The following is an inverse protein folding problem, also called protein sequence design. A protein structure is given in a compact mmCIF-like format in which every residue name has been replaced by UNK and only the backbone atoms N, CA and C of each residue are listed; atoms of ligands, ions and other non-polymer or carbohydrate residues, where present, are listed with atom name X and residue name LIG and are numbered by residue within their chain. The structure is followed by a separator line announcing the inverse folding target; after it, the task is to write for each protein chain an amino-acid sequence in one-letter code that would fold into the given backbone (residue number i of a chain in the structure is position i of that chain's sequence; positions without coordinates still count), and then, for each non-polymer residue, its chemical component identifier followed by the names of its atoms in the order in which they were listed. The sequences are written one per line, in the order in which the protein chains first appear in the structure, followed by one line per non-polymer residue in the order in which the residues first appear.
data_IF_808243973568
#
_entry.id   IF_808243973568
#
_cell.length_a   1.000
_cell.length_b   1.000
_cell.length_c   1.000
_cell.angle_alpha   90.00
_cell.angle_beta   90.00
_cell.angle_gamma   90.00
#
_symmetry.space_group_name_H-M   'P 1'
#
loop_
_entity.id
_entity.type
_entity.pdbx_description
1 polymer ?
#
# COMPACT_ATOMS: atom_id res chain seq x y z
N UNK A 1 32.38 4.05 30.21
CA UNK A 1 31.55 5.23 29.75
C UNK A 1 31.53 5.41 28.33
N UNK A 2 32.44 4.43 27.11
CA UNK A 2 32.62 4.54 25.90
C UNK A 2 31.71 3.58 25.46
N UNK A 3 31.06 2.56 26.19
CA UNK A 3 30.11 1.34 25.12
C UNK A 3 28.34 1.80 25.48
N UNK A 4 28.62 3.06 26.28
CA UNK A 4 27.16 3.98 26.43
C UNK A 4 26.92 4.68 25.61
N UNK A 5 27.68 5.01 25.27
CA UNK A 5 27.61 6.20 24.12
C UNK A 5 27.34 5.58 22.42
N UNK A 6 28.11 5.13 22.08
CA UNK A 6 27.63 4.23 21.05
C UNK A 6 25.92 3.25 20.71
N UNK A 7 26.08 2.70 22.07
CA UNK A 7 24.60 2.18 22.10
C UNK A 7 23.25 3.44 21.81
N UNK A 8 23.52 4.57 22.96
CA UNK A 8 22.82 5.64 22.68
C UNK A 8 22.63 6.51 21.17
N UNK A 9 23.55 6.49 20.36
CA UNK A 9 23.75 6.92 18.87
C UNK A 9 23.13 5.75 17.89
N UNK A 10 23.38 4.58 18.05
CA UNK A 10 22.61 3.97 17.24
C UNK A 10 21.15 3.59 17.86
N UNK A 11 20.45 3.84 19.25
CA UNK A 11 19.42 3.79 19.39
C UNK A 11 18.83 5.53 19.01
N UNK A 12 19.55 6.01 18.63
CA UNK A 12 18.84 7.00 18.31
C UNK A 12 18.66 7.73 16.36
N UNK A 13 19.72 7.07 15.93
CA UNK A 13 20.40 6.60 14.63
C UNK A 13 18.64 5.78 14.58
N UNK A 14 18.55 4.77 14.71
CA UNK A 14 16.85 4.26 14.77
C UNK A 14 15.62 4.85 14.57
N UNK A 15 15.40 5.33 15.53
CA UNK A 15 14.78 6.58 16.26
C UNK A 15 14.42 7.74 15.15
N UNK A 16 15.26 8.15 14.76
CA UNK A 16 15.29 8.91 13.46
C UNK A 16 15.08 8.33 12.08
N UNK A 17 15.64 7.26 11.53
CA UNK A 17 14.76 6.82 10.66
C UNK A 17 13.59 6.61 10.94
N UNK A 18 12.72 5.96 11.81
CA UNK A 18 11.47 5.34 12.16
C UNK A 18 10.80 6.58 11.89
N UNK A 19 11.29 7.89 12.41
CA UNK A 19 10.72 9.11 12.22
C UNK A 19 10.68 9.43 10.79
N UNK A 20 11.72 9.69 10.14
CA UNK A 20 11.84 9.98 8.81
C UNK A 20 10.71 9.31 7.88
N UNK A 21 11.05 8.01 7.91
CA UNK A 21 10.07 6.97 7.72
C UNK A 21 8.42 7.36 7.33
N UNK A 22 7.83 7.87 8.97
CA UNK A 22 6.68 8.41 8.80
C UNK A 22 6.17 9.40 8.67
N UNK A 23 7.47 10.23 8.76
CA UNK A 23 7.21 11.37 7.68
C UNK A 23 6.75 11.66 6.37
N UNK A 24 7.47 11.02 6.12
CA UNK A 24 7.22 9.93 4.46
C UNK A 24 5.94 10.17 3.93
N UNK A 25 5.65 8.59 5.14
CA UNK A 25 3.83 8.56 4.89
C UNK A 25 2.58 9.59 4.97
N UNK A 26 3.34 10.27 5.90
CA UNK A 26 2.58 11.35 6.44
C UNK A 26 2.28 12.66 5.19
N UNK A 27 3.55 13.04 4.63
CA UNK A 27 3.60 13.83 3.63
C UNK A 27 2.65 13.14 2.26
N UNK A 28 2.98 11.98 1.96
CA UNK A 28 2.36 11.31 0.22
C UNK A 28 0.79 11.37 0.89
N UNK A 29 0.42 11.10 1.74
CA UNK A 29 -1.11 11.26 2.28
C UNK A 29 -1.29 12.48 1.76
N UNK A 30 -0.63 13.52 2.70
CA UNK A 30 -0.94 15.24 2.99
C UNK A 30 -1.38 15.60 1.26
N UNK A 31 -0.65 15.10 0.65
CA UNK A 31 -0.48 15.44 -1.13
C UNK A 31 -1.58 14.77 -1.98
N UNK A 32 -2.19 13.15 -1.50
CA UNK A 32 -2.96 12.69 -2.64
C UNK A 32 -4.61 12.76 -1.72
N UNK A 33 -4.39 12.85 -0.37
CA UNK A 33 -5.85 13.44 0.29
C UNK A 33 -6.68 14.03 -0.47
N UNK A 34 -6.25 15.68 -0.54
CA UNK A 34 -6.94 17.00 -1.73
C UNK A 34 -7.04 16.28 -3.00
N UNK A 35 -6.57 15.63 -3.32
CA UNK A 35 -6.83 15.05 -5.06
C UNK A 35 -7.82 13.94 -4.96
N UNK A 36 -8.13 12.93 -3.88
CA UNK A 36 -8.70 11.85 -4.09
C UNK A 36 -10.07 12.24 -3.69
N UNK A 37 -9.92 12.78 -2.78
CA UNK A 37 -11.14 13.43 -2.01
C UNK A 37 -12.00 14.97 -2.64
N UNK A 38 -11.67 15.28 -3.32
CA UNK A 38 -12.15 16.31 -4.37
C UNK A 38 -12.55 15.62 -5.54
N UNK A 39 -11.96 14.64 -5.92
CA UNK A 39 -12.10 13.53 -7.54
C UNK A 39 -13.61 12.86 -6.44
N UNK A 40 -13.65 12.27 -5.55
CA UNK A 40 -14.63 11.72 -5.17
C UNK A 40 -16.06 12.85 -4.97
N UNK A 41 -15.67 13.77 -4.23
CA UNK A 41 -16.67 14.77 -3.88
C UNK A 41 -17.56 15.14 -5.36
N UNK A 42 -16.55 15.61 -6.60
CA UNK A 42 -17.22 15.47 -7.61
C UNK A 42 -18.39 14.38 -8.40
N UNK A 43 -17.49 13.07 -8.28
CA UNK A 43 -17.64 12.01 -9.04
C UNK A 43 -18.96 11.14 -8.03
N UNK A 44 -19.18 11.27 -6.81
CA UNK A 44 -19.88 10.46 -5.64
C UNK A 44 -20.34 11.38 -4.38
N UNK A 45 -20.91 12.43 -4.78
CA UNK A 45 -21.13 13.07 -3.43
C UNK A 45 -21.51 12.65 -2.52
N UNK A 46 -22.88 11.79 -2.79
CA UNK A 46 -23.57 11.47 -2.04
C UNK A 46 -23.15 10.10 -0.88
N UNK A 47 -22.03 9.13 -1.56
CA UNK A 47 -21.82 8.20 -1.10
C UNK A 47 -20.09 9.28 -0.12
N UNK A 48 -19.59 9.70 -0.94
CA UNK A 48 -18.37 10.34 -0.20
C UNK A 48 -18.97 11.02 1.42
N UNK A 49 -20.14 11.81 1.57
CA UNK A 49 -20.58 12.67 2.09
C UNK A 49 -20.52 11.46 3.66
N UNK A 50 -21.03 10.02 3.36
CA UNK A 50 -21.86 9.06 4.43
C UNK A 50 -20.34 8.23 4.89
N UNK A 51 -19.27 8.60 3.67
CA UNK A 51 -17.70 7.19 3.89
C UNK A 51 -16.67 8.28 3.87
N UNK A 52 -16.51 9.39 4.17
CA UNK A 52 -15.61 9.81 3.84
C UNK A 52 -14.27 9.76 4.91
N UNK A 53 -14.54 8.90 6.38
CA UNK A 53 -14.03 8.43 6.82
C UNK A 53 -13.02 7.37 6.53
N UNK A 54 -14.08 6.13 5.96
CA UNK A 54 -13.19 5.23 5.27
C UNK A 54 -12.29 5.69 3.89
N UNK A 55 -12.80 6.28 3.10
CA UNK A 55 -11.58 6.99 2.27
C UNK A 55 -10.24 8.00 2.91
N UNK A 56 -10.57 8.22 3.55
CA UNK A 56 -9.37 9.08 4.09
C UNK A 56 -8.41 7.37 4.93
N UNK A 57 -8.94 6.99 5.44
CA UNK A 57 -8.08 5.20 5.70
C UNK A 57 -7.48 4.59 4.96
N UNK A 58 -8.06 4.68 3.82
CA UNK A 58 -7.89 4.04 2.85
C UNK A 58 -6.98 4.45 2.15
N UNK A 59 -7.23 5.87 1.86
CA UNK A 59 -5.58 6.76 0.95
C UNK A 59 -4.74 6.60 1.64
N UNK A 60 -4.84 6.79 3.21
CA UNK A 60 -3.29 6.94 4.27
C UNK A 60 -2.45 5.21 3.96
N UNK A 61 -3.87 4.60 4.13
CA UNK A 61 -3.36 3.20 4.17
C UNK A 61 -2.54 2.52 2.97
N UNK A 62 -3.66 3.02 1.52
CA UNK A 62 -2.22 2.70 0.36
C UNK A 62 -1.21 3.80 -0.34
N UNK A 63 -1.21 4.61 0.35
CA UNK A 63 0.51 5.31 0.42
C UNK A 63 1.49 4.54 1.42
N UNK A 64 1.12 3.77 2.67
CA UNK A 64 2.19 3.07 3.41
C UNK A 64 2.30 2.13 2.87
N UNK A 65 1.16 1.15 2.27
CA UNK A 65 1.32 0.16 1.23
C UNK A 65 2.60 0.12 0.28
N UNK A 66 2.43 1.28 -0.76
CA UNK A 66 3.13 1.78 -1.66
C UNK A 66 4.49 1.81 -0.96
N UNK A 67 4.94 2.30 -0.25
CA UNK A 67 6.02 2.70 0.15
C UNK A 67 6.71 1.43 0.81
N UNK A 68 5.77 0.56 1.49
CA UNK A 68 6.61 -0.84 2.14
C UNK A 68 6.87 -1.60 0.80
N UNK A 69 5.81 -1.52 -0.02
CA UNK A 69 6.63 -2.91 -1.05
C UNK A 69 7.54 -2.14 -1.78
N UNK A 70 7.88 -1.01 -2.40
CA UNK A 70 9.10 -0.18 -2.23
C UNK A 70 9.01 -0.33 -4.08
N UNK A 71 7.69 0.05 -4.87
CA UNK A 71 7.38 0.73 -5.72
C UNK A 71 8.84 1.39 -6.70
N UNK A 72 8.90 1.41 -7.67
CA UNK A 72 9.96 1.94 -8.63
C UNK A 72 9.57 3.39 -7.88
N UNK A 73 10.90 4.50 -7.73
CA UNK A 73 10.74 6.25 -8.00
C UNK A 73 11.22 6.56 -9.22
N UNK A 74 10.59 7.47 -9.71
CA UNK A 74 11.03 8.44 -11.20
C UNK A 74 12.62 8.83 -10.76
N UNK A 75 13.26 8.78 -9.92
CA UNK A 75 14.90 8.35 -9.80
C UNK A 75 15.34 7.53 -9.40
N UNK A 76 15.17 6.45 -9.19
CA UNK A 76 15.63 4.95 -9.06
C UNK A 76 14.50 4.19 -10.07
N UNK A 77 14.93 4.00 -11.21
CA UNK A 77 14.42 2.60 -11.84
C UNK A 77 15.42 2.39 -12.42
N UNK A 78 15.02 0.58 -12.06
CA UNK A 78 16.79 -0.48 -12.54
C UNK A 78 15.50 -1.50 -13.37
N UNK A 79 15.77 -1.86 -14.63
CA UNK A 79 15.58 -3.01 -15.13
C UNK A 79 16.63 -4.04 -14.05
N UNK A 80 15.53 -5.29 -13.37
CA UNK A 80 16.33 -6.12 -13.15
C UNK A 80 15.48 -7.48 -12.25
N UNK A 81 15.56 -8.15 -13.44
CA UNK A 81 14.17 -8.89 -13.46
C UNK A 81 14.76 -10.22 -12.76
N UNK A 82 14.69 -10.27 -11.01
CA UNK A 82 14.87 -11.59 -10.70
C UNK A 82 13.95 -12.07 -10.24
N UNK A 83 13.18 -13.17 -10.71
CA UNK A 83 12.25 -13.84 -10.30
C UNK A 83 12.20 -15.15 -9.54
N UNK A 84 11.25 -15.31 -8.91
CA UNK A 84 11.01 -16.78 -8.38
C UNK A 84 10.07 -17.38 -8.03
N UNK A 85 9.67 -18.08 -9.29
CA UNK A 85 8.59 -18.77 -10.17
C UNK A 85 8.02 -19.78 -9.06
N UNK A 86 9.00 -20.73 -8.19
CA UNK A 86 8.98 -21.92 -7.79
C UNK A 86 7.95 -21.38 -6.04
N UNK A 87 6.73 -21.63 -5.87
CA UNK A 87 5.61 -21.72 -4.80
C UNK A 87 6.87 -22.11 -3.44
N UNK A 88 6.91 -21.47 -2.29
CA UNK A 88 7.04 -22.04 -1.03
C UNK A 88 8.58 -22.94 -1.70
N UNK A 89 9.14 -22.20 -2.34
CA UNK A 89 10.70 -22.63 -2.17
C UNK A 89 11.97 -23.02 -0.88
N UNK A 90 11.71 -21.63 0.02
CA UNK A 90 12.49 -21.65 0.95
C UNK A 90 11.29 -21.00 2.54
N UNK A 91 11.40 -21.77 3.53
CA UNK A 91 10.61 -21.86 4.62
C UNK A 91 11.70 -21.10 5.97
N UNK A 92 12.66 -20.58 5.53
CA UNK A 92 13.34 -19.66 6.69
C UNK A 92 12.63 -19.06 7.62
N UNK A 93 12.75 -18.48 8.75
CA UNK A 93 11.68 -17.85 9.74
C UNK A 93 11.61 -16.81 9.26
N UNK A 94 12.79 -16.02 8.06
CA UNK A 94 12.71 -14.61 7.83
C UNK A 94 11.80 -14.94 6.54
N UNK A 95 11.39 -15.84 5.64
CA UNK A 95 11.11 -15.88 4.60
C UNK A 95 9.11 -16.07 5.22
N UNK A 96 8.96 -16.54 5.99
CA UNK A 96 7.75 -16.83 6.65
C UNK A 96 6.98 -15.96 7.54
N UNK A 97 7.89 -14.67 8.27
CA UNK A 97 7.21 -13.05 8.71
C UNK A 97 7.46 -12.71 7.14
N UNK A 98 7.93 -12.63 6.63
CA UNK A 98 7.60 -11.94 4.62
C UNK A 98 6.44 -12.16 4.28
N UNK A 99 6.04 -13.24 4.27
CA UNK A 99 4.93 -13.87 3.87
C UNK A 99 3.33 -13.54 4.90
N UNK A 100 4.14 -13.80 5.98
CA UNK A 100 2.73 -13.37 7.41
C UNK A 100 2.56 -11.80 7.22
N UNK A 101 3.07 -10.89 6.67
CA UNK A 101 3.55 -9.51 6.78
C UNK A 101 2.77 -9.03 4.88
N UNK A 102 2.81 -10.05 4.07
CA UNK A 102 1.92 -9.58 2.97
C UNK A 102 0.37 -10.22 3.32
N UNK A 103 0.27 -11.29 3.85
CA UNK A 103 -1.22 -10.77 3.84
C UNK A 103 -1.65 -10.10 5.11
N UNK A 104 -1.00 -9.75 6.12
CA UNK A 104 -1.31 -8.71 6.83
C UNK A 104 -1.55 -7.07 6.37
N UNK A 105 -0.81 -6.65 5.37
CA UNK A 105 -1.04 -5.67 4.26
C UNK A 105 -1.99 -5.82 4.14
N UNK A 106 -2.36 -7.03 3.13
CA UNK A 106 -3.58 -7.06 1.64
C UNK A 106 -4.90 -7.12 2.88
N UNK A 107 -4.61 -7.82 3.78
CA UNK A 107 -6.44 -7.54 4.94
C UNK A 107 -7.07 -6.04 4.77
N UNK A 108 -6.34 -4.75 4.87
CA UNK A 108 -7.26 -3.85 4.98
C UNK A 108 -7.36 -3.69 3.24
N UNK A 109 -6.85 -3.90 2.28
CA UNK A 109 -7.38 -3.81 1.09
C UNK A 109 -8.74 -4.65 0.93
N UNK A 110 -8.52 -5.54 1.44
CA UNK A 110 -9.78 -6.65 1.16
C UNK A 110 -11.09 -6.30 1.80
N UNK A 111 -10.89 -5.77 2.81
CA UNK A 111 -11.75 -5.18 3.74
C UNK A 111 -12.76 -3.55 3.54
N UNK A 112 -11.55 -2.96 2.88
CA UNK A 112 -11.90 -1.79 2.52
C UNK A 112 -13.30 -1.55 0.80
N UNK A 113 -12.69 -2.38 -0.20
CA UNK A 113 -13.30 -3.40 -1.23
C UNK A 113 -14.94 -2.73 -1.04
N UNK A 114 -15.24 -3.64 -0.12
CA UNK A 114 -16.91 -4.21 -0.07
C UNK A 114 -17.56 -2.95 1.26
N UNK A 115 -16.87 -2.62 1.51
CA UNK A 115 -17.30 -1.27 2.82
C UNK A 115 -17.40 0.06 1.61
N UNK A 116 -16.62 0.31 0.81
CA UNK A 116 -16.71 1.40 -0.43
C UNK A 116 -17.50 1.04 -1.50
N UNK A 117 -17.22 0.09 -1.76
CA UNK A 117 -17.76 -0.11 -3.46
C UNK A 117 -18.73 -1.20 -3.87
N UNK A 118 -19.83 -0.77 -4.24
CA UNK A 118 -20.37 -2.13 -4.31
C UNK A 118 -20.74 -3.13 -5.15
N UNK A 119 -19.59 -3.02 -6.21
CA UNK A 119 -19.14 -3.65 -6.87
C UNK A 119 -18.43 -4.93 -6.28
N UNK A 120 -17.49 -4.85 -5.46
CA UNK A 120 -16.89 -5.72 -4.40
C UNK A 120 -17.89 -6.38 -3.45
N UNK A 121 -18.72 -6.65 -3.51
CA UNK A 121 -19.92 -7.30 -2.41
C UNK A 121 -19.80 -8.29 -2.86
N UNK A 122 -19.54 -8.99 -3.78
CA UNK A 122 -18.97 -10.42 -4.16
C UNK A 122 -17.33 -10.78 -3.73
N UNK A 123 -17.15 -12.10 -3.12
CA UNK A 123 -16.12 -12.64 -3.13
C UNK A 123 -15.19 -12.51 -4.25
N UNK A 124 -15.30 -12.77 -5.46
CA UNK A 124 -14.48 -13.23 -6.24
C UNK A 124 -13.84 -12.04 -7.29
N UNK A 125 -15.12 -10.93 -7.16
CA UNK A 125 -14.62 -9.63 -7.72
C UNK A 125 -13.24 -9.03 -6.82
N UNK A 126 -13.72 -9.46 -5.06
CA UNK A 126 -12.79 -8.51 -4.50
C UNK A 126 -11.78 -9.18 -4.35
N UNK A 127 -11.67 -10.52 -4.29
CA UNK A 127 -10.36 -11.28 -4.36
C UNK A 127 -9.87 -11.08 -5.84
N UNK A 128 -9.98 -10.94 -6.82
CA UNK A 128 -9.91 -10.58 -8.24
C UNK A 128 -9.13 -9.24 -8.12
N UNK A 129 -9.50 -8.32 -7.38
CA UNK A 129 -9.04 -7.19 -7.23
C UNK A 129 -7.34 -7.24 -6.70
N UNK A 130 -7.77 -8.10 -5.47
CA UNK A 130 -6.41 -8.18 -5.12
C UNK A 130 -5.33 -8.58 -5.45
N UNK A 131 -5.50 -9.78 -6.04
CA UNK A 131 -4.25 -10.35 -7.24
C UNK A 131 -4.09 -9.63 -8.11
N UNK A 132 -4.93 -8.68 -8.76
CA UNK A 132 -4.87 -8.06 -10.04
C UNK A 132 -3.86 -6.97 -9.44
N UNK A 133 -3.63 -6.05 -7.95
CA UNK A 133 -3.09 -5.51 -7.25
C UNK A 133 -2.04 -6.29 -6.85
N UNK A 134 -1.77 -7.24 -6.43
CA UNK A 134 -0.65 -8.04 -6.10
C UNK A 134 0.14 -7.91 -7.86
N UNK A 135 -0.25 -8.60 -8.39
CA UNK A 135 0.54 -8.74 -9.93
C UNK A 135 1.40 -7.41 -10.15
N UNK A 136 0.01 -6.47 -10.16
CA UNK A 136 0.62 -4.98 -10.71
C UNK A 136 1.68 -4.59 -9.82
N UNK A 137 1.95 -4.57 -8.50
CA UNK A 137 3.04 -4.45 -6.95
C UNK A 137 4.16 -5.49 -7.96
N UNK A 138 4.24 -6.65 -8.07
CA UNK A 138 5.08 -7.45 -8.95
C UNK A 138 5.67 -6.82 -10.15
N UNK A 139 5.06 -6.76 -11.20
CA UNK A 139 5.55 -6.25 -12.19
C UNK A 139 6.16 -5.05 -11.83
N UNK A 140 5.80 -3.93 -11.28
CA UNK A 140 6.29 -3.10 -10.48
C UNK A 140 8.17 -3.07 -10.09
N UNK A 141 8.06 -4.28 -9.00
CA UNK A 141 9.36 -4.24 -8.80
C UNK A 141 10.44 -5.02 -10.04
N UNK A 142 9.82 -5.60 -10.64
CA UNK A 142 10.86 -5.96 -11.87
C UNK A 142 11.89 -4.67 -12.24
N UNK A 143 11.35 -3.31 -11.83
CA UNK A 143 11.97 -2.05 -11.92
C UNK A 143 13.03 -1.34 -10.46
N UNK A 144 12.70 -2.34 -9.65
CA UNK A 144 13.61 -1.44 -8.68
C UNK A 144 14.60 -3.30 -7.93
N UNK A 145 14.85 -2.85 -7.04
CA UNK A 145 16.38 -3.90 -6.17
C UNK A 145 15.57 -5.21 -5.83
N UNK A 146 14.06 -5.60 -5.99
CA UNK A 146 13.26 -6.53 -5.47
C UNK A 146 13.33 -7.62 -5.70
N UNK A 147 13.39 -9.04 -5.43
CA UNK A 147 13.14 -10.07 -5.68
C UNK A 147 11.42 -9.98 -6.34
N UNK A 148 11.07 -10.19 -7.33
CA UNK A 148 9.96 -10.71 -7.92
C UNK A 148 9.35 -12.11 -7.28
N UNK A 149 8.45 -12.36 -6.47
CA UNK A 149 8.21 -13.40 -5.90
C UNK A 149 6.10 -13.95 -5.96
N UNK A 150 6.54 -15.65 -6.48
CA UNK A 150 5.14 -16.04 -6.90
C UNK A 150 4.36 -15.75 -5.47
N UNK A 151 5.11 -16.32 -4.10
CA UNK A 151 4.34 -16.49 -2.96
C UNK A 151 4.06 -14.99 -2.12
N UNK A 152 4.41 -13.76 -2.90
CA UNK A 152 4.15 -12.55 -2.56
C UNK A 152 3.11 -12.56 -3.20
N UNK A 153 2.47 -12.93 -4.59
CA UNK A 153 1.09 -13.20 -5.41
C UNK A 153 0.13 -13.65 -4.37
N UNK A 154 0.46 -14.99 -3.94
CA UNK A 154 -0.81 -16.07 -3.54
C UNK A 154 -0.96 -15.12 -1.61
N UNK A 155 0.12 -14.89 -0.77
CA UNK A 155 -0.13 -14.31 0.11
C UNK A 155 -0.63 -12.87 0.22
N UNK A 156 -0.50 -12.03 -0.74
CA UNK A 156 -1.36 -10.87 -0.59
C UNK A 156 -3.19 -10.92 -1.31
N UNK A 157 -3.13 -12.42 -2.09
CA UNK A 157 -4.39 -12.71 -2.49
C UNK A 157 -5.17 -13.22 -1.08
N UNK A 158 -4.31 -14.08 -0.45
CA UNK A 158 -4.92 -14.74 0.93
C UNK A 158 -5.37 -13.47 2.34
N UNK A 159 -4.37 -12.79 1.82
CA UNK A 159 -4.96 -11.54 2.71
C UNK A 159 -5.78 -10.50 2.36
N UNK A 160 -6.05 -10.24 1.01
CA UNK A 160 -7.05 -10.14 0.47
C UNK A 160 -8.61 -10.58 0.51
N UNK A 161 -8.51 -12.05 0.99
CA UNK A 161 -9.54 -12.94 0.91
C UNK A 161 -10.07 -12.53 2.59
N UNK A 162 -9.32 -13.06 3.36
CA UNK A 162 -9.45 -12.87 5.12
C UNK A 162 -9.94 -11.29 4.79
N UNK A 163 -9.56 -10.09 4.54
CA UNK A 163 -10.11 -9.01 4.53
C UNK A 163 -10.99 -8.84 4.12
N UNK A 164 -11.73 -9.39 2.80
CA UNK A 164 -12.81 -9.49 2.20
C UNK A 164 -14.09 -10.27 3.44
N UNK A 165 -13.72 -10.98 4.04
CA UNK A 165 -14.59 -11.73 5.27
C UNK A 165 -14.55 -10.28 6.42
N UNK A 166 -13.29 -9.78 6.71
CA UNK A 166 -14.04 -8.53 7.91
C UNK A 166 -14.76 -7.62 7.28
N UNK A 167 -14.62 -7.04 5.92
CA UNK A 167 -15.66 -6.23 5.25
C UNK A 167 -17.10 -6.62 4.69
N UNK A 168 -17.26 -7.82 4.75
CA UNK A 168 -18.58 -8.16 4.34
C UNK A 168 -19.55 -9.01 5.85
N UNK A 169 -18.83 -8.83 6.80
CA UNK A 169 -19.44 -8.57 8.28
C UNK A 169 -19.94 -7.50 8.43
N UNK A 170 -18.70 -6.34 8.33
CA UNK A 170 -19.10 -5.16 8.33
C UNK A 170 -20.65 -4.36 7.42
N UNK A 171 -20.47 -4.68 6.08
CA UNK A 171 -21.37 -4.30 5.62
C UNK A 171 -22.64 -4.81 5.46
N UNK A 172 -22.72 -6.50 6.02
CA UNK A 172 -23.82 -7.22 5.58
C UNK A 172 -25.32 -6.65 6.07
N UNK A 173 -25.14 -5.29 6.90
CA UNK A 173 -26.25 -4.52 7.41
C UNK A 173 -27.05 -3.66 5.91
N UNK A 174 -25.86 -2.81 4.84
CA UNK A 174 -25.98 -2.18 4.40
C UNK A 174 -26.12 -2.97 2.72
N UNK A 175 -27.79 -2.70 2.11
CA UNK A 175 -28.10 -2.63 0.97
C UNK A 175 -27.90 -1.38 0.02
N UNK A 176 -26.49 -1.59 -0.73
CA UNK A 176 -26.30 -0.28 -1.32
C UNK A 176 -26.41 -0.76 -2.64
N UNK A 177 -26.99 -0.20 -4.05
CA UNK A 177 -27.10 -0.79 -5.36
C UNK A 177 -25.71 -0.50 -5.63
N UNK A 178 -25.59 -1.46 -6.53
CA UNK A 178 -24.41 -1.31 -7.60
C UNK A 178 -24.08 -0.55 -8.18
N UNK A 179 -22.85 0.12 -8.26
CA UNK A 179 -22.84 1.36 -9.18
C UNK A 179 -21.42 0.94 -10.14
N UNK A 180 -21.93 0.98 -11.41
CA UNK A 180 -21.36 0.58 -12.83
C UNK A 180 -19.58 1.07 -12.64
N UNK A 181 -19.17 2.30 -11.92
CA UNK A 181 -18.35 3.26 -12.32
C UNK A 181 -17.58 2.71 -11.02
N UNK A 182 -18.10 1.87 -10.27
CA UNK A 182 -17.08 1.64 -8.90
C UNK A 182 -15.39 1.45 -9.41
N UNK A 183 -15.23 0.42 -10.23
CA UNK A 183 -13.90 0.19 -10.96
C UNK A 183 -13.35 1.31 -11.31
N UNK A 184 -13.50 2.08 -11.75
CA UNK A 184 -13.09 3.04 -12.45
C UNK A 184 -12.37 4.25 -11.58
N UNK A 185 -13.41 4.23 -10.30
CA UNK A 185 -13.24 4.61 -8.98
C UNK A 185 -12.24 4.62 -8.28
N UNK A 186 -11.74 3.15 -8.26
CA UNK A 186 -10.91 2.08 -7.65
C UNK A 186 -9.53 2.36 -8.41
N UNK A 187 -9.44 2.28 -9.67
CA UNK A 187 -8.21 2.35 -10.65
C UNK A 187 -7.31 3.97 -10.39
N UNK A 188 -8.36 4.94 -10.32
CA UNK A 188 -8.12 6.48 -9.97
C UNK A 188 -7.71 6.49 -8.68
N UNK A 189 -8.12 6.44 -7.79
CA UNK A 189 -7.66 6.86 -6.37
C UNK A 189 -6.36 5.63 -6.48
N UNK A 190 -6.56 4.17 -6.85
CA UNK A 190 -4.71 3.26 -6.84
C UNK A 190 -4.29 4.18 -7.57
N UNK A 191 -4.57 4.35 -8.51
CA UNK A 191 -3.20 5.46 -9.71
C UNK A 191 -3.07 6.63 -9.37
N UNK A 192 -3.92 7.66 -8.41
CA UNK A 192 -3.07 8.64 -7.49
C UNK A 192 -2.86 8.29 -6.62
N UNK A 193 -2.81 7.38 -6.15
CA UNK A 193 -1.81 7.13 -4.98
C UNK A 193 -0.66 6.49 -5.44
N UNK A 194 -0.41 6.04 -6.39
CA UNK A 194 0.99 5.20 -6.78
C UNK A 194 1.46 6.69 -7.79
N UNK A 195 1.07 7.54 -8.54
CA UNK A 195 1.75 8.70 -9.07
C UNK A 195 2.64 9.50 -8.15
N UNK A 196 1.89 9.83 -6.59
CA UNK A 196 2.29 10.59 -5.56
C UNK A 196 3.80 9.79 -5.37
N UNK A 197 3.10 8.31 -4.96
CA UNK A 197 4.52 7.88 -4.09
C UNK A 197 5.47 7.82 -4.89
N UNK A 198 5.54 7.42 -5.98
CA UNK A 198 6.80 7.69 -7.60
C UNK A 198 7.05 8.67 -7.38
N UNK A 199 6.14 10.06 -8.42
CA UNK A 199 6.89 11.25 -8.47
C UNK A 199 7.05 12.09 -7.11
N UNK A 200 6.64 12.43 -5.84
CA UNK A 200 6.55 13.12 -4.78
C UNK A 200 7.55 12.66 -3.66
N UNK A 201 6.98 11.42 -2.73
CA UNK A 201 7.30 11.02 -1.62
C UNK A 201 8.39 10.77 -1.78
N UNK A 202 9.76 9.69 -2.42
CA UNK A 202 11.00 9.72 -2.93
C UNK A 202 11.46 10.77 -3.28
N UNK A 203 11.37 11.40 -4.12
CA UNK A 203 12.30 12.66 -4.47
C UNK A 203 12.23 13.47 -3.80
N UNK A 204 11.31 14.05 -2.56
CA UNK A 204 10.89 14.69 -1.14
C UNK A 204 11.93 14.24 -0.66
N UNK A 205 11.66 12.97 0.13
CA UNK A 205 12.63 12.56 0.96
C UNK A 205 14.08 12.28 0.67
N UNK A 206 14.83 12.41 -0.36
CA UNK A 206 15.99 11.87 -1.12
C UNK A 206 16.52 13.32 -0.84
N UNK A 207 15.74 14.64 -1.28
CA UNK A 207 15.75 15.74 -1.05
C UNK A 207 16.42 16.14 0.76
N UNK A 208 15.31 15.69 1.35
CA UNK A 208 15.38 15.97 2.96
C UNK A 208 16.46 15.45 3.08
N UNK A 209 16.86 14.26 2.90
CA UNK A 209 18.20 13.42 3.60
C UNK A 209 19.27 14.14 3.45
N UNK A 210 19.47 14.51 1.71
CA UNK A 210 20.60 15.15 1.55
C UNK A 210 21.06 16.55 2.16
N UNK A 211 19.75 17.68 2.27
CA UNK A 211 19.77 18.77 3.07
C UNK A 211 20.22 18.73 4.47
N UNK A 212 19.73 17.48 5.03
CA UNK A 212 20.34 16.81 6.58
C UNK A 212 21.69 16.73 6.40
N UNK A 213 22.34 16.27 6.09
CA UNK A 213 23.47 15.71 5.62
C UNK A 213 23.10 14.12 6.68
N UNK A 214 22.62 13.54 6.42
CA UNK A 214 21.71 12.22 6.94
C UNK A 214 21.89 11.14 5.63
N UNK A 215 22.95 11.36 4.54
CA UNK A 215 23.72 10.35 3.19
C UNK A 215 24.76 10.49 3.93
N UNK A 216 25.20 9.30 4.23
CA UNK A 216 26.41 8.35 4.32
C UNK A 216 26.10 7.68 3.84
#
# INVERSE_FOLDING_TARGET
MIVSSRFFVGICGVLIKMILYLVEKLIGAGVTLPGVLLFLYYTDRNRFKKKWFWVVLFVVYMNAMFCVVGIPSAQFVRWDPEINWIPFRDFSSANIVGMSLNILMFIPFGAFLPIYFGRFWKMGTTVLAGAFMSFTIEVLQLFTFRLTDIDDLIMNTLGTLLGYGIGAIIVHKQKERLVDHDVMKLIAIIGICMLVVVFVNEPLVMAVLANSGLMI
#
